data_IF_474167328152
#
_entry.id   IF_474167328152
#
_cell.length_a   1.000
_cell.length_b   1.000
_cell.length_c   1.000
_cell.angle_alpha   90.00
_cell.angle_beta   90.00
_cell.angle_gamma   90.00
#
_symmetry.space_group_name_H-M   'P 1'
#
loop_
_entity.id
_entity.type
_entity.pdbx_description
1 polymer ?
#
# COMPACT_ATOMS: atom_id res chain seq x y z
N UNK A 1 -69.63 -5.90 72.08
CA UNK A 1 -68.06 -5.70 72.05
C UNK A 1 -67.48 -6.27 71.56
N UNK A 2 -67.35 -6.32 70.02
CA UNK A 2 -66.42 -6.96 68.65
C UNK A 2 -66.46 -6.15 67.87
N UNK A 3 -65.22 -5.36 68.14
CA UNK A 3 -64.54 -4.47 66.92
C UNK A 3 -63.87 -5.45 65.48
N UNK A 4 -64.24 -4.86 64.90
CA UNK A 4 -64.32 -6.05 63.58
C UNK A 4 -62.86 -5.62 63.14
N UNK A 5 -61.75 -6.04 62.69
CA UNK A 5 -60.90 -6.40 62.25
C UNK A 5 -60.98 -5.95 60.41
N UNK A 6 -60.91 -5.29 59.92
CA UNK A 6 -60.70 -4.90 58.69
C UNK A 6 -59.46 -5.89 57.76
N UNK A 7 -59.41 -6.37 56.56
CA UNK A 7 -57.78 -6.25 56.41
C UNK A 7 -57.42 -5.59 55.18
N UNK A 8 -56.35 -4.82 55.28
CA UNK A 8 -55.88 -3.75 54.15
C UNK A 8 -55.85 -4.52 53.33
N UNK A 9 -56.01 -4.45 52.41
CA UNK A 9 -55.65 -4.91 50.73
C UNK A 9 -54.78 -3.96 50.53
N UNK A 10 -53.19 -4.04 50.68
CA UNK A 10 -51.97 -3.65 50.18
C UNK A 10 -52.03 -3.31 48.63
N UNK A 11 -52.91 -3.35 47.46
CA UNK A 11 -52.55 -2.96 46.53
C UNK A 11 -51.10 -2.42 46.04
N UNK A 12 -50.16 -3.28 46.17
CA UNK A 12 -48.92 -2.71 45.35
C UNK A 12 -49.18 -2.02 44.10
N UNK A 13 -48.54 -0.95 44.53
CA UNK A 13 -48.50 -0.48 42.86
C UNK A 13 -47.65 -0.58 41.84
N UNK A 14 -47.52 -1.68 41.15
CA UNK A 14 -46.34 -1.86 40.35
C UNK A 14 -46.40 -1.20 39.25
N UNK A 15 -45.51 -0.04 39.10
CA UNK A 15 -45.31 0.86 38.54
C UNK A 15 -44.25 0.06 37.20
N UNK A 16 -45.48 0.07 36.34
CA UNK A 16 -44.58 -0.23 34.84
C UNK A 16 -43.78 0.75 34.62
N UNK A 17 -42.70 0.72 34.69
CA UNK A 17 -41.58 1.31 34.50
C UNK A 17 -41.44 1.32 32.62
N UNK A 18 -41.66 2.55 32.38
CA UNK A 18 -42.06 2.38 30.72
C UNK A 18 -40.80 1.98 29.90
N UNK A 19 -40.67 0.95 29.63
CA UNK A 19 -39.75 -0.16 28.69
C UNK A 19 -39.66 1.28 28.13
N UNK A 20 -38.25 1.31 28.05
CA UNK A 20 -37.16 2.41 27.34
C UNK A 20 -37.18 1.97 25.99
N UNK A 21 -38.41 2.45 25.10
CA UNK A 21 -37.71 2.07 23.41
C UNK A 21 -36.35 1.97 23.25
N UNK A 22 -36.41 1.00 22.22
CA UNK A 22 -34.88 0.36 22.27
C UNK A 22 -34.53 1.64 20.97
N UNK A 23 -33.51 2.31 21.15
CA UNK A 23 -33.12 3.49 20.42
C UNK A 23 -32.80 2.79 19.24
N UNK A 24 -32.97 3.30 17.99
CA UNK A 24 -33.07 2.79 16.42
C UNK A 24 -31.27 3.06 16.55
N UNK A 25 -30.93 4.07 16.75
CA UNK A 25 -29.38 4.32 16.81
C UNK A 25 -28.66 3.53 17.02
N UNK A 26 -28.50 2.41 18.05
CA UNK A 26 -27.27 1.40 18.08
C UNK A 26 -27.88 0.27 16.89
N UNK A 27 -29.27 -0.04 16.58
CA UNK A 27 -28.66 -0.76 15.57
C UNK A 27 -28.59 -0.20 13.82
N UNK A 28 -28.73 1.04 13.41
CA UNK A 28 -28.93 1.45 12.37
C UNK A 28 -27.11 1.41 12.06
N UNK A 29 -26.48 1.99 13.85
CA UNK A 29 -25.35 1.72 13.71
C UNK A 29 -24.01 0.54 13.53
N UNK A 30 -24.91 -0.67 13.64
CA UNK A 30 -24.34 -1.56 13.87
C UNK A 30 -24.45 -2.09 12.29
N UNK A 31 -25.92 -2.29 11.68
CA UNK A 31 -26.28 -2.20 10.37
C UNK A 31 -25.30 -1.51 9.43
N UNK A 32 -24.71 -0.22 9.54
CA UNK A 32 -23.48 0.40 8.95
C UNK A 32 -22.38 -0.09 9.05
N UNK A 33 -22.23 -0.47 10.37
CA UNK A 33 -20.61 -1.10 10.57
C UNK A 33 -20.47 -2.53 9.77
N UNK A 34 -21.44 -3.44 9.87
CA UNK A 34 -21.63 -3.99 9.20
C UNK A 34 -21.41 -4.00 8.07
N UNK A 35 -22.24 -3.50 6.97
CA UNK A 35 -21.87 -3.42 5.65
C UNK A 35 -20.55 -2.55 5.32
N UNK A 36 -20.62 -1.94 6.12
CA UNK A 36 -18.81 -1.39 5.61
C UNK A 36 -17.87 -2.21 6.07
N UNK A 37 -18.22 -3.01 7.12
CA UNK A 37 -17.19 -4.15 7.17
C UNK A 37 -16.96 -5.27 6.03
N UNK A 38 -18.05 -5.77 5.82
CA UNK A 38 -18.29 -6.39 4.59
C UNK A 38 -18.02 -5.96 3.49
N UNK A 39 -18.56 -4.54 2.72
CA UNK A 39 -17.77 -4.18 2.05
C UNK A 39 -16.26 -4.09 1.70
N UNK A 40 -15.52 -3.93 2.93
CA UNK A 40 -14.21 -4.00 2.95
C UNK A 40 -13.52 -5.41 3.01
N UNK A 41 -13.75 -6.10 3.33
CA UNK A 41 -13.68 -7.78 3.45
C UNK A 41 -13.94 -8.17 2.07
N UNK A 42 -14.53 -7.96 1.18
CA UNK A 42 -15.03 -8.26 -0.21
C UNK A 42 -14.06 -7.22 -0.88
N UNK A 43 -13.67 -6.20 -1.10
CA UNK A 43 -13.06 -5.63 -1.55
C UNK A 43 -11.66 -5.53 -1.45
N UNK A 44 -11.37 -5.91 -0.12
CA UNK A 44 -9.86 -6.88 -0.01
C UNK A 44 -9.72 -7.95 -0.59
N UNK A 45 -10.55 -9.16 -0.75
CA UNK A 45 -10.72 -10.38 -1.19
C UNK A 45 -10.56 -10.15 -2.83
N UNK A 46 -11.42 -9.31 -3.07
CA UNK A 46 -11.34 -8.79 -4.71
C UNK A 46 -9.89 -8.72 -5.25
N UNK A 47 -9.67 -7.75 -4.43
CA UNK A 47 -7.95 -7.30 -4.94
C UNK A 47 -6.67 -7.99 -4.12
N UNK A 48 -7.00 -9.17 -4.37
CA UNK A 48 -6.36 -10.40 -3.27
C UNK A 48 -4.96 -9.90 -2.54
N UNK A 49 -5.52 -8.96 -2.01
CA UNK A 49 -4.87 -8.10 -0.92
C UNK A 49 -4.11 -9.17 0.14
N UNK A 50 -3.85 -9.92 0.42
CA UNK A 50 -2.91 -11.03 0.90
C UNK A 50 -1.73 -11.43 0.46
N UNK A 51 -2.13 -10.87 -1.05
CA UNK A 51 -0.90 -11.69 -2.14
C UNK A 51 0.14 -10.08 -1.94
N UNK A 52 0.03 -8.69 -1.48
CA UNK A 52 0.98 -8.18 -1.31
C UNK A 52 1.78 -8.44 0.10
N UNK A 53 1.59 -9.15 0.87
CA UNK A 53 2.55 -9.74 1.95
C UNK A 53 2.98 -10.50 1.47
N UNK A 54 3.02 -10.86 0.07
CA UNK A 54 4.46 -12.23 -0.22
C UNK A 54 5.14 -11.26 -1.40
N UNK A 55 6.12 -11.94 -1.95
CA UNK A 55 7.08 -11.98 -2.78
C UNK A 55 6.94 -11.87 -4.32
N UNK A 56 6.13 -12.93 -4.19
CA UNK A 56 5.20 -12.94 -6.10
C UNK A 56 5.18 -11.95 -6.83
N UNK A 57 5.99 -11.70 -7.96
CA UNK A 57 5.57 -10.13 -8.78
C UNK A 57 4.30 -10.47 -9.60
N UNK A 58 3.91 -11.53 -9.55
CA UNK A 58 2.13 -11.30 -10.24
C UNK A 58 1.39 -10.78 -8.65
N UNK A 59 1.70 -10.33 -8.05
CA UNK A 59 0.65 -9.13 -6.86
C UNK A 59 0.91 -7.83 -7.45
N UNK A 60 1.98 -7.81 -8.12
CA UNK A 60 2.74 -6.21 -8.60
C UNK A 60 1.41 -5.81 -9.95
N UNK A 61 1.11 -7.30 -10.71
CA UNK A 61 0.17 -7.07 -11.49
C UNK A 61 -0.86 -7.18 -11.55
N UNK A 62 -1.59 -7.46 -10.15
CA UNK A 62 -3.25 -7.08 -9.53
C UNK A 62 -3.96 -5.93 -10.66
N UNK A 63 -2.72 -4.85 -10.44
CA UNK A 63 -2.97 -3.71 -11.21
C UNK A 63 -2.84 -3.90 -12.79
N UNK A 64 -3.41 -3.61 -13.86
CA UNK A 64 -3.05 -4.00 -15.06
C UNK A 64 -1.78 -2.91 -16.07
N UNK A 65 -2.44 -1.64 -15.05
CA UNK A 65 -1.35 -0.71 -15.48
C UNK A 65 0.27 -0.95 -15.47
N UNK A 66 0.52 -2.50 -14.32
CA UNK A 66 2.09 -2.82 -14.09
C UNK A 66 2.24 -3.88 -15.05
N UNK A 67 1.15 -4.27 -16.26
CA UNK A 67 1.57 -5.34 -16.90
C UNK A 67 2.77 -5.04 -18.36
N UNK A 68 3.10 -4.00 -18.67
CA UNK A 68 4.36 -3.72 -19.16
C UNK A 68 5.60 -3.56 -18.35
N UNK A 69 5.74 -3.57 -17.62
CA UNK A 69 6.94 -3.14 -16.42
C UNK A 69 7.14 -4.99 -15.65
N UNK A 70 5.65 -5.47 -16.07
CA UNK A 70 6.21 -7.38 -15.84
C UNK A 70 6.82 -7.68 -16.59
N UNK A 71 6.15 -7.66 -18.06
CA UNK A 71 6.92 -8.27 -19.24
C UNK A 71 8.08 -7.80 -19.35
N UNK A 72 8.27 -6.22 -19.65
CA UNK A 72 9.27 -5.92 -19.71
C UNK A 72 10.45 -6.67 -18.57
N UNK A 73 9.93 -6.62 -17.48
CA UNK A 73 11.13 -7.26 -16.29
C UNK A 73 10.73 -8.86 -16.89
N UNK A 74 10.51 -9.53 -17.20
CA UNK A 74 10.64 -11.08 -17.40
C UNK A 74 11.42 -11.12 -18.68
N UNK A 75 11.78 -10.39 -19.86
CA UNK A 75 12.77 -10.23 -20.06
C UNK A 75 14.16 -9.43 -20.34
N UNK A 76 14.10 -8.99 -18.65
CA UNK A 76 15.67 -8.52 -18.16
C UNK A 76 16.72 -9.41 -17.35
N UNK A 77 17.83 -8.97 -17.95
CA UNK A 77 18.84 -9.90 -17.36
C UNK A 77 18.44 -10.05 -16.02
N UNK A 78 18.16 -9.47 -14.99
CA UNK A 78 17.94 -10.00 -13.57
C UNK A 78 16.32 -10.58 -13.30
N UNK A 79 15.56 -11.08 -14.25
CA UNK A 79 14.57 -12.24 -14.12
C UNK A 79 14.98 -13.35 -13.31
N UNK A 80 16.17 -13.79 -13.58
CA UNK A 80 15.92 -15.63 -12.91
C UNK A 80 16.52 -15.59 -11.70
N UNK A 81 17.21 -13.54 -11.02
CA UNK A 81 17.97 -13.29 -9.56
C UNK A 81 17.25 -12.39 -8.98
N UNK A 82 16.24 -11.93 -9.47
CA UNK A 82 15.44 -10.80 -8.79
C UNK A 82 14.17 -10.48 -9.26
N UNK A 83 13.55 -10.38 -7.67
CA UNK A 83 11.99 -10.21 -8.52
C UNK A 83 11.80 -8.96 -7.84
N UNK A 84 10.55 -8.49 -8.21
CA UNK A 84 10.52 -6.67 -8.32
C UNK A 84 10.39 -5.72 -6.80
N UNK A 85 10.06 -6.83 -5.53
CA UNK A 85 10.29 -6.30 -4.33
C UNK A 85 11.58 -6.04 -4.05
N UNK A 86 12.91 -6.63 -4.79
CA UNK A 86 14.05 -7.05 -4.41
C UNK A 86 14.82 -5.57 -5.04
N UNK A 87 14.14 -5.08 -5.64
CA UNK A 87 14.82 -3.90 -6.40
C UNK A 87 13.65 -2.30 -5.66
N UNK A 88 12.93 -2.79 -5.63
CA UNK A 88 11.68 -1.60 -5.29
C UNK A 88 11.39 -1.18 -4.12
N UNK A 89 11.76 -2.43 -2.78
CA UNK A 89 11.21 -2.00 -1.83
C UNK A 89 12.82 -2.68 -1.09
N UNK A 90 12.71 -1.62 0.70
CA UNK A 90 14.29 -1.94 1.43
C UNK A 90 13.95 -3.47 1.56
N UNK A 91 15.66 -4.02 1.70
CA UNK A 91 15.84 -5.04 2.39
C UNK A 91 15.27 -5.81 3.70
N UNK A 92 15.86 -4.94 4.75
CA UNK A 92 15.29 -5.36 5.82
C UNK A 92 13.66 -5.26 6.31
N UNK A 93 13.29 -5.74 7.27
CA UNK A 93 11.68 -6.55 7.36
C UNK A 93 11.30 -5.52 7.70
N UNK A 94 10.89 -4.41 8.62
CA UNK A 94 10.27 -3.33 8.98
C UNK A 94 10.27 -1.93 8.07
N UNK A 95 11.60 -1.86 7.56
CA UNK A 95 11.23 -0.66 6.46
C UNK A 95 10.94 -1.43 5.76
N UNK A 96 10.68 -2.19 4.89
CA UNK A 96 10.05 -2.85 4.21
C UNK A 96 8.32 -3.11 3.96
N UNK A 97 8.09 -3.05 5.09
CA UNK A 97 6.41 -3.38 5.46
C UNK A 97 6.20 -1.61 4.82
N UNK A 98 6.46 -0.82 6.02
CA UNK A 98 6.40 0.19 6.26
C UNK A 98 6.10 1.06 4.58
N UNK A 99 7.01 0.48 3.27
CA UNK A 99 6.84 1.28 2.18
C UNK A 99 5.78 0.37 1.75
N UNK A 100 5.82 -1.09 1.35
CA UNK A 100 4.40 -1.55 1.43
C UNK A 100 2.83 -0.65 1.73
N UNK A 101 3.06 -0.45 3.08
CA UNK A 101 2.25 0.27 3.77
C UNK A 101 1.63 1.43 2.79
N UNK A 102 2.59 1.99 2.83
CA UNK A 102 3.11 3.68 2.20
C UNK A 102 2.70 3.29 0.58
N UNK A 103 3.29 2.92 -0.13
CA UNK A 103 2.79 2.49 -1.46
C UNK A 103 1.49 1.85 -1.70
N UNK A 104 1.00 1.24 -1.16
CA UNK A 104 -0.52 0.72 -1.24
C UNK A 104 -1.72 1.60 -0.71
N UNK A 105 -1.13 2.38 -0.13
CA UNK A 105 -2.19 3.59 0.44
C UNK A 105 -1.93 4.35 -0.66
N UNK A 106 -0.86 4.97 -1.26
CA UNK A 106 -0.58 6.22 -2.06
C UNK A 106 -1.13 5.33 -3.46
N UNK A 107 -1.00 4.45 -3.94
CA UNK A 107 -1.56 3.67 -5.50
C UNK A 107 -3.13 3.81 -5.20
N UNK A 108 -3.55 3.00 -3.93
CA UNK A 108 -4.65 3.46 -3.79
C UNK A 108 -5.85 4.37 -3.98
N UNK A 109 -5.17 5.63 -3.10
CA UNK A 109 -5.41 6.75 -3.67
C UNK A 109 -5.28 7.44 -4.70
N UNK A 110 -3.96 7.53 -5.49
CA UNK A 110 -4.25 7.55 -6.58
C UNK A 110 -4.85 7.29 -7.81
N UNK A 111 -5.38 6.01 -8.05
CA UNK A 111 -6.38 5.43 -8.78
C UNK A 111 -7.49 5.47 -8.40
N UNK A 112 -8.03 5.67 -7.21
CA UNK A 112 -9.22 5.59 -6.72
C UNK A 112 -9.29 7.58 -7.23
N UNK A 113 -9.17 8.32 -7.20
CA UNK A 113 -8.49 9.51 -7.64
C UNK A 113 -8.64 9.94 -8.76
N UNK A 114 -8.01 9.05 -9.89
CA UNK A 114 -7.97 9.35 -10.90
C UNK A 114 -6.82 10.32 -11.12
N UNK A 115 -5.82 10.60 -10.34
CA UNK A 115 -4.83 11.86 -9.67
C UNK A 115 -3.51 11.42 -10.31
N UNK A 116 -2.98 10.21 -10.45
CA UNK A 116 -1.59 9.56 -11.41
C UNK A 116 -0.78 10.35 -12.60
N UNK A 117 0.25 10.13 -12.21
CA UNK A 117 0.83 10.67 -13.86
C UNK A 117 1.47 9.53 -14.83
N UNK A 118 1.05 9.77 -16.30
CA UNK A 118 1.33 8.62 -16.93
C UNK A 118 2.77 9.44 -17.84
N UNK A 119 3.46 8.97 -18.01
CA UNK A 119 4.16 7.45 -17.45
C UNK A 119 4.10 7.46 -16.00
N UNK A 120 4.18 6.08 -15.71
CA UNK A 120 3.91 5.75 -14.57
C UNK A 120 5.71 6.09 -13.50
N UNK A 121 6.02 6.63 -12.81
CA UNK A 121 7.56 6.85 -12.72
C UNK A 121 7.71 6.68 -11.33
N UNK A 122 9.29 6.44 -11.00
CA UNK A 122 9.74 6.29 -9.79
C UNK A 122 9.88 7.59 -9.35
N UNK A 123 9.49 7.67 -7.91
CA UNK A 123 9.63 8.99 -7.13
C UNK A 123 11.15 9.10 -6.05
N UNK A 124 11.57 10.21 -5.83
CA UNK A 124 12.93 10.04 -5.40
C UNK A 124 13.33 9.08 -4.73
N UNK A 125 12.74 9.07 -3.38
CA UNK A 125 12.45 8.12 -2.25
C UNK A 125 12.98 6.56 -2.74
N UNK A 126 12.01 6.57 -3.79
CA UNK A 126 11.85 5.15 -4.57
C UNK A 126 13.31 4.75 -5.18
N UNK A 127 13.94 6.01 -5.65
CA UNK A 127 15.19 5.64 -6.58
C UNK A 127 16.64 5.73 -5.16
N UNK A 128 16.20 6.26 -4.57
CA UNK A 128 17.41 5.94 -2.80
C UNK A 128 17.56 4.57 -2.90
N UNK A 129 16.37 4.21 -2.78
CA UNK A 129 15.83 1.94 -2.48
C UNK A 129 16.49 1.55 -3.39
N UNK A 130 16.35 1.92 -4.83
CA UNK A 130 17.06 1.42 -5.87
C UNK A 130 18.67 1.42 -5.84
N UNK A 131 19.09 2.50 -5.32
CA UNK A 131 20.64 2.54 -5.65
C UNK A 131 21.23 1.61 -4.57
N UNK A 132 20.53 1.42 -3.04
CA UNK A 132 21.05 0.73 -2.47
C UNK A 132 20.78 -0.84 -2.20
N UNK A 133 20.19 -1.01 -3.09
CA UNK A 133 19.79 -2.62 -3.13
C UNK A 133 20.61 -2.62 -4.59
N UNK A 134 20.57 -1.90 -5.52
CA UNK A 134 21.75 -2.15 -6.48
C UNK A 134 22.87 -2.36 -5.51
N UNK A 135 24.08 -1.48 -5.22
CA UNK A 135 24.87 -1.62 -4.11
C UNK A 135 24.82 -2.81 -3.32
N UNK A 136 23.75 -3.49 -2.43
CA UNK A 136 23.55 -4.51 -1.59
C UNK A 136 24.29 -5.44 -2.55
N UNK A 137 23.96 -5.72 -4.10
CA UNK A 137 24.07 -6.96 -4.48
C UNK A 137 25.43 -6.98 -5.65
N UNK A 138 25.87 -5.64 -5.82
CA UNK A 138 27.50 -5.54 -6.72
C UNK A 138 28.10 -5.02 -5.95
N UNK A 139 27.91 -4.61 -4.39
CA UNK A 139 29.09 -4.41 -4.01
C UNK A 139 30.83 -4.52 -4.50
N UNK A 140 30.84 -5.88 -4.35
CA UNK A 140 32.16 -6.11 -4.68
C UNK A 140 32.09 -5.56 -6.14
N UNK A 141 31.59 -5.56 -7.07
CA UNK A 141 32.28 -4.38 -8.42
C UNK A 141 32.08 -3.14 -8.47
N UNK A 142 31.50 -2.21 -7.32
CA UNK A 142 31.59 -1.02 -7.52
C UNK A 142 31.92 -0.60 -6.07
N UNK A 143 32.17 -1.08 -4.97
CA UNK A 143 33.20 -0.24 -3.90
C UNK A 143 34.72 0.58 -3.81
N UNK A 144 35.24 0.40 -5.11
CA UNK A 144 36.28 0.49 -5.63
C UNK A 144 36.16 1.92 -6.81
N UNK A 145 34.64 1.98 -7.04
CA UNK A 145 34.62 3.90 -7.86
C UNK A 145 34.09 4.54 -6.65
N UNK A 146 35.66 5.48 -7.01
CA UNK A 146 34.69 6.48 -6.22
C UNK A 146 34.21 7.92 -7.10
N UNK A 147 33.15 8.52 -6.53
CA UNK A 147 32.80 9.25 -7.24
C UNK A 147 31.62 9.02 -8.44
N UNK A 148 31.21 7.63 -8.04
CA UNK A 148 30.33 7.29 -9.37
C UNK A 148 29.38 8.19 -9.16
N UNK A 149 28.10 8.44 -10.44
CA UNK A 149 27.21 8.96 -10.69
C UNK A 149 26.09 7.81 -10.09
N UNK A 150 24.73 7.84 -9.23
CA UNK A 150 23.59 7.00 -9.24
C UNK A 150 24.06 5.99 -10.57
N UNK A 151 23.94 4.70 -9.87
CA UNK A 151 23.97 3.14 -10.62
C UNK A 151 22.77 3.52 -11.74
N UNK A 152 21.70 3.97 -11.85
CA UNK A 152 20.32 4.69 -12.95
C UNK A 152 20.55 5.51 -13.78
N UNK A 153 21.69 6.46 -13.79
CA UNK A 153 22.30 7.35 -14.58
C UNK A 153 22.69 6.25 -15.83
N UNK A 154 23.13 5.30 -15.70
CA UNK A 154 23.31 4.49 -16.96
C UNK A 154 23.20 3.21 -17.30
N UNK A 155 22.49 2.62 -16.07
CA UNK A 155 21.88 1.23 -16.06
C UNK A 155 19.85 1.46 -15.79
N UNK A 156 19.94 2.67 -16.75
CA UNK A 156 18.36 2.94 -16.12
C UNK A 156 17.39 1.88 -16.72
N UNK A 157 17.86 0.90 -18.08
CA UNK A 157 16.88 -0.31 -18.78
C UNK A 157 17.23 -1.36 -18.21
N UNK A 158 17.91 -1.76 -17.09
CA UNK A 158 18.58 -3.04 -16.71
C UNK A 158 17.01 -3.58 -15.93
N UNK A 159 16.32 -3.33 -15.29
CA UNK A 159 15.29 -3.90 -14.76
C UNK A 159 13.91 -4.16 -15.77
N UNK A 160 13.62 -3.00 -16.85
CA UNK A 160 12.61 -2.97 -17.55
C UNK A 160 13.04 -3.15 -18.88
N UNK A 161 13.87 -2.59 -19.30
CA UNK A 161 14.15 -2.43 -21.01
C UNK A 161 13.95 -1.11 -21.46
N UNK A 162 14.02 -0.70 -22.46
CA UNK A 162 13.80 0.82 -22.94
C UNK A 162 11.78 0.63 -23.26
N UNK A 163 11.42 1.47 -22.77
CA UNK A 163 10.01 2.06 -22.94
C UNK A 163 9.74 2.04 -24.34
N UNK A 164 9.33 1.13 -25.05
CA UNK A 164 8.60 1.31 -26.01
C UNK A 164 7.66 2.02 -26.16
N UNK A 165 6.75 3.53 -26.79
CA UNK A 165 5.61 3.70 -26.35
C UNK A 165 5.65 5.16 -26.47
N UNK A 166 4.60 5.86 -25.73
CA UNK A 166 3.96 6.64 -25.71
C UNK A 166 4.67 7.51 -24.52
N UNK A 167 5.08 6.77 -23.56
CA UNK A 167 5.88 7.61 -22.26
C UNK A 167 7.94 7.32 -22.65
N UNK A 168 8.39 7.41 -23.83
CA UNK A 168 9.96 7.06 -23.91
C UNK A 168 10.82 6.76 -22.59
N UNK A 169 11.80 6.50 -22.81
CA UNK A 169 12.99 6.53 -21.60
C UNK A 169 12.52 7.81 -21.23
N UNK A 170 12.82 7.99 -19.99
CA UNK A 170 12.80 8.74 -18.48
C UNK A 170 14.54 9.36 -19.31
N UNK A 171 14.87 10.26 -19.54
CA UNK A 171 16.10 10.91 -20.38
C UNK A 171 17.34 11.06 -18.80
N UNK A 172 18.21 10.34 -19.14
CA UNK A 172 19.19 9.76 -18.04
C UNK A 172 19.32 11.68 -17.71
N UNK A 173 19.37 12.76 -18.15
CA UNK A 173 19.10 14.21 -17.59
C UNK A 173 18.02 14.40 -16.31
N UNK A 174 16.71 13.81 -16.86
CA UNK A 174 15.45 13.63 -16.02
C UNK A 174 16.21 13.27 -14.32
N UNK A 175 16.18 11.86 -14.60
CA UNK A 175 16.82 11.17 -13.02
C UNK A 175 18.09 11.87 -12.83
N UNK A 176 19.10 12.23 -13.21
CA UNK A 176 20.09 13.46 -12.43
C UNK A 176 19.86 14.76 -11.98
N UNK A 177 18.85 15.01 -12.71
CA UNK A 177 18.11 16.58 -11.42
C UNK A 177 17.04 16.16 -10.76
N UNK A 178 16.42 14.84 -10.62
CA UNK A 178 16.39 14.52 -9.38
C UNK A 178 16.94 13.87 -8.26
N UNK A 179 18.06 13.42 -8.85
CA UNK A 179 18.98 13.13 -7.33
C UNK A 179 19.95 14.18 -6.69
N UNK A 180 20.33 15.23 -7.64
CA UNK A 180 20.88 16.30 -6.93
C UNK A 180 19.69 17.09 -6.46
N UNK A 181 18.60 17.37 -6.65
CA UNK A 181 17.84 18.15 -5.17
C UNK A 181 17.65 17.60 -3.77
N UNK A 182 18.69 16.28 -3.69
CA UNK A 182 18.21 15.72 -2.51
C UNK A 182 19.29 15.88 -1.70
N UNK A 183 20.76 16.53 -2.11
CA UNK A 183 22.01 16.50 -1.72
C UNK A 183 21.97 18.05 -0.71
N UNK A 184 21.43 18.34 -0.27
CA UNK A 184 21.43 19.48 -0.14
C UNK A 184 20.48 19.77 1.62
N UNK A 185 20.30 19.32 2.31
CA UNK A 185 19.88 19.89 3.76
C UNK A 185 20.51 18.96 5.02
N UNK A 186 21.82 19.96 5.23
CA UNK A 186 22.43 19.53 6.49
C UNK A 186 21.17 19.65 7.68
#
# INVERSE_FOLDING_TARGET
MGEGLEPRRHWANRSLSPRSGGSVGPILLAVACGVAAGIGAYTFSYAKGLSYFGTDPKACVNCHIMEPEYAAWQKSSHHAVAVCIDCHLPASFVPKYIAKAENGYRHGKLFTTQTFEEPITVKPAGLAILQENCERCHAPLVESIENAPACLHCHWTVGHGDRAGLGGPLRAAELGATLEGHGGRE
#
